data_IF_183871009306
#
_entry.id   IF_183871009306
#
_cell.length_a   1.000
_cell.length_b   1.000
_cell.length_c   1.000
_cell.angle_alpha   90.00
_cell.angle_beta   90.00
_cell.angle_gamma   90.00
#
_symmetry.space_group_name_H-M   'P 1'
#
loop_
_entity.id
_entity.type
_entity.pdbx_description
1 polymer ?
#
# COMPACT_ATOMS: atom_id res chain seq x y z
N UNK A 1 -2.85 -7.66 -5.20
CA UNK A 1 -1.58 -6.84 -5.68
C UNK A 1 -0.41 -7.49 -5.83
N UNK A 2 0.54 -6.98 -6.22
CA UNK A 2 2.31 -7.56 -5.85
C UNK A 2 2.23 -5.86 -5.28
N UNK A 3 3.80 -6.54 -4.20
CA UNK A 3 4.48 -5.50 -3.22
C UNK A 3 5.94 -5.59 -3.91
N UNK A 4 6.80 -4.83 -3.33
CA UNK A 4 7.86 -4.79 -3.27
C UNK A 4 8.54 -4.12 -2.56
N UNK A 5 9.47 -4.18 -1.88
CA UNK A 5 10.33 -3.06 -0.69
C UNK A 5 11.48 -2.34 -1.45
N UNK A 6 11.35 -1.38 -1.57
CA UNK A 6 12.42 -0.28 -1.87
C UNK A 6 13.18 0.23 -0.49
N UNK A 7 13.91 -0.62 -0.04
CA UNK A 7 14.87 -0.47 1.48
C UNK A 7 15.28 1.18 1.37
N UNK A 8 16.27 1.54 -0.19
CA UNK A 8 17.16 2.75 0.34
C UNK A 8 16.12 3.97 0.03
N UNK A 9 14.93 3.94 -0.24
CA UNK A 9 13.88 5.04 -0.09
C UNK A 9 13.22 4.98 0.82
N UNK A 10 13.26 3.33 1.37
CA UNK A 10 12.43 3.53 2.94
C UNK A 10 10.81 3.20 2.26
N UNK A 11 10.79 2.33 0.99
CA UNK A 11 8.97 2.25 -0.08
C UNK A 11 8.74 0.94 0.38
N UNK A 12 7.56 0.74 0.59
CA UNK A 12 6.47 -0.49 0.08
C UNK A 12 6.40 0.28 -1.49
N UNK A 13 6.16 -0.47 -2.50
CA UNK A 13 5.62 0.05 -3.81
C UNK A 13 4.29 -1.25 -4.10
N UNK A 14 3.40 -0.83 -3.44
CA UNK A 14 2.42 -1.85 -4.30
C UNK A 14 2.01 -1.30 -5.44
N UNK A 15 1.93 -2.38 -6.77
CA UNK A 15 2.12 -2.36 -8.01
C UNK A 15 1.21 -3.42 -8.23
N UNK A 16 0.84 -2.88 -9.82
CA UNK A 16 0.22 -4.34 -10.66
C UNK A 16 -1.40 -4.47 -10.09
N UNK A 17 -2.22 -4.47 -10.80
CA UNK A 17 -3.34 -5.26 -10.94
C UNK A 17 -3.31 -6.92 -10.47
N UNK A 18 -4.36 -6.68 -9.78
CA UNK A 18 -4.57 -8.74 -9.31
C UNK A 18 -5.09 -9.32 -10.27
N UNK A 19 -4.34 -10.46 -11.16
CA UNK A 19 -4.85 -11.06 -12.04
C UNK A 19 -6.19 -11.24 -12.44
N UNK A 20 -6.77 -11.91 -10.91
CA UNK A 20 -8.37 -12.43 -10.67
C UNK A 20 -9.05 -11.60 -9.98
N UNK A 21 -8.70 -10.34 -9.37
CA UNK A 21 -9.22 -9.28 -8.85
C UNK A 21 -9.11 -7.89 -9.50
N UNK A 22 -8.38 -7.51 -10.72
CA UNK A 22 -8.25 -6.18 -11.49
C UNK A 22 -7.64 -5.27 -10.77
N UNK A 23 -7.78 -3.97 -11.00
CA UNK A 23 -7.07 -2.78 -10.67
C UNK A 23 -7.67 -3.03 -9.09
N UNK A 24 -6.75 -2.68 -7.96
CA UNK A 24 -7.12 -1.74 -6.51
C UNK A 24 -8.23 -0.56 -6.33
N UNK A 25 -9.51 -0.51 -5.94
CA UNK A 25 -10.12 0.84 -5.48
C UNK A 25 -10.00 1.58 -4.52
N UNK A 26 -8.22 1.70 -4.50
CA UNK A 26 -8.38 2.70 -3.16
C UNK A 26 -9.30 3.60 -2.80
N UNK A 27 -9.58 4.69 -3.99
CA UNK A 27 -10.69 5.70 -2.95
C UNK A 27 -11.78 5.42 -2.59
N UNK A 28 -12.13 4.01 -3.22
CA UNK A 28 -13.34 3.58 -2.77
C UNK A 28 -13.26 3.22 -1.10
N UNK A 29 -11.79 2.53 -1.31
CA UNK A 29 -11.83 1.80 0.43
C UNK A 29 -11.36 2.89 1.47
N UNK A 30 -10.82 4.22 0.76
CA UNK A 30 -10.90 5.37 1.42
C UNK A 30 -11.84 5.84 1.96
N UNK A 31 -13.04 6.33 0.84
CA UNK A 31 -14.50 6.18 0.96
C UNK A 31 -14.93 5.52 2.01
N UNK A 32 -15.02 4.57 2.11
CA UNK A 32 -15.64 3.16 3.06
C UNK A 32 -14.92 3.19 4.50
N UNK A 33 -14.47 4.16 4.63
CA UNK A 33 -13.07 4.26 6.30
C UNK A 33 -12.43 3.06 6.42
N UNK A 34 -12.06 2.09 4.96
CA UNK A 34 -11.19 1.31 5.31
C UNK A 34 -9.56 1.17 5.75
N UNK A 35 -8.84 1.19 6.74
CA UNK A 35 -7.17 1.56 7.11
C UNK A 35 -6.71 0.63 6.59
N UNK A 36 -5.45 1.13 6.24
CA UNK A 36 -4.51 0.02 5.68
C UNK A 36 -3.78 -0.73 6.87
N UNK A 37 -3.99 -1.78 7.07
CA UNK A 37 -3.13 -2.68 7.80
C UNK A 37 -1.85 -3.32 7.41
N UNK A 38 -0.81 -2.55 8.49
CA UNK A 38 0.04 -2.83 7.99
C UNK A 38 1.02 -3.72 9.41
N UNK A 39 2.24 -4.48 9.13
CA UNK A 39 3.07 -4.78 10.48
C UNK A 39 3.79 -3.72 11.28
N UNK A 40 3.98 -3.76 12.40
CA UNK A 40 4.59 -2.76 12.96
C UNK A 40 6.42 -2.45 12.63
N UNK A 41 6.96 -3.81 12.05
CA UNK A 41 7.97 -3.93 11.37
C UNK A 41 8.54 -2.90 10.28
N UNK A 42 7.22 -2.86 9.34
CA UNK A 42 7.39 -1.72 8.70
C UNK A 42 7.02 -0.05 8.93
N UNK A 43 6.77 0.45 10.55
CA UNK A 43 6.75 1.53 11.03
C UNK A 43 7.95 2.66 10.09
N UNK A 44 7.42 3.76 9.74
CA UNK A 44 8.57 4.36 8.68
C UNK A 44 9.03 4.16 7.74
N UNK A 45 8.24 3.32 6.94
CA UNK A 45 8.05 3.10 5.81
C UNK A 45 6.84 4.00 4.79
N UNK A 46 6.97 4.49 3.57
CA UNK A 46 6.10 4.77 2.49
C UNK A 46 5.25 3.70 1.95
N UNK A 47 3.86 3.78 1.86
CA UNK A 47 3.00 3.07 1.24
C UNK A 47 2.66 3.43 0.25
N UNK A 48 3.52 3.32 -0.96
CA UNK A 48 3.34 3.72 -2.22
C UNK A 48 2.39 2.82 -3.48
N UNK A 49 1.47 3.80 -4.17
CA UNK A 49 1.01 2.89 -5.01
C UNK A 49 1.01 3.56 -6.55
N UNK A 50 1.47 2.48 -7.26
CA UNK A 50 1.87 3.21 -8.69
C UNK A 50 0.69 3.01 -9.51
N UNK A 51 -0.06 3.73 -10.41
CA UNK A 51 -0.90 3.39 -11.33
C UNK A 51 -0.25 3.18 -13.05
N UNK A 52 -0.46 1.91 -13.39
CA UNK A 52 0.04 1.55 -13.97
C UNK A 52 1.65 1.29 -14.75
N UNK A 53 1.91 1.25 -15.75
CA UNK A 53 3.13 1.14 -16.18
C UNK A 53 4.06 2.00 -17.06
N UNK A 54 4.34 2.91 -15.79
CA UNK A 54 5.52 3.64 -16.34
C UNK A 54 4.48 5.22 -16.05
N UNK A 55 5.54 6.23 -15.06
CA UNK A 55 5.36 7.45 -15.04
C UNK A 55 4.32 8.29 -14.45
N UNK A 56 3.35 7.51 -14.12
CA UNK A 56 2.01 8.25 -13.12
C UNK A 56 2.51 8.24 -11.56
N UNK A 57 2.04 9.27 -11.00
CA UNK A 57 2.11 9.93 -9.77
C UNK A 57 1.95 8.77 -8.62
N UNK A 58 2.80 8.23 -7.95
CA UNK A 58 2.77 8.17 -7.15
C UNK A 58 2.40 8.14 -5.86
N UNK A 59 1.36 7.86 -5.49
CA UNK A 59 0.89 8.00 -4.44
C UNK A 59 0.88 7.32 -2.81
N UNK A 60 0.86 7.85 -2.09
CA UNK A 60 1.41 7.62 -0.24
C UNK A 60 -0.46 7.00 -0.10
N UNK A 61 -0.40 5.57 -0.03
CA UNK A 61 -1.67 5.58 0.29
C UNK A 61 -1.99 5.35 1.83
N UNK A 62 -0.79 5.45 2.15
CA UNK A 62 -1.15 6.23 4.05
C UNK A 62 -1.84 7.35 4.56
N UNK A 63 -1.57 8.51 3.48
CA UNK A 63 -2.49 9.25 3.51
C UNK A 63 -3.93 9.18 2.87
N UNK A 64 -4.34 8.46 2.34
CA UNK A 64 -5.58 8.35 1.88
C UNK A 64 -6.68 7.23 2.48
N UNK A 65 -5.93 6.33 3.38
CA UNK A 65 -6.70 5.16 4.24
C UNK A 65 -6.46 5.62 5.32
N UNK A 66 -4.87 5.94 6.44
CA UNK A 66 -4.31 6.01 7.41
C UNK A 66 -4.15 4.28 7.36
N UNK A 67 -3.34 4.79 8.96
CA UNK A 67 -2.45 2.67 8.82
C UNK A 67 -3.09 2.84 9.96
N UNK A 68 -3.53 1.44 10.56
CA UNK A 68 -3.61 0.65 11.30
C UNK A 68 -2.37 -0.54 11.55
N UNK A 69 -1.80 -0.07 12.53
CA UNK A 69 -0.21 -1.04 13.01
C UNK A 69 -0.63 -2.26 13.53
N UNK A 70 -0.74 -3.34 12.71
CA UNK A 70 -0.76 -4.53 13.45
C UNK A 70 0.67 -5.74 14.11
N UNK A 71 0.91 -5.61 15.32
CA UNK A 71 1.82 -6.31 15.74
C UNK A 71 1.71 -7.83 14.90
N UNK A 72 2.89 -8.05 14.54
CA UNK A 72 2.63 -9.25 13.41
C UNK A 72 2.38 -10.57 14.65
N UNK A 73 1.17 -11.57 14.21
CA UNK A 73 0.61 -12.85 15.71
C UNK A 73 2.61 -13.21 15.03
N UNK A 74 3.32 -13.38 15.81
CA UNK A 74 4.82 -14.16 15.83
C UNK A 74 3.87 -15.63 16.32
N UNK A 75 3.52 -16.57 15.30
CA UNK A 75 3.70 -17.87 15.77
C UNK A 75 2.24 -18.85 14.32
#
# INVERSE_FOLDING_TARGET
GFYRFDYVNKQVILDRESYDYGRPQWSKLAAAGTRLRVPKEYEGFAFVWQEGSGHIQSVNLADWLGIDWVTSPHE
#
